data_IF_375916448029
#
_entry.id   IF_375916448029
#
_cell.length_a   1.000
_cell.length_b   1.000
_cell.length_c   1.000
_cell.angle_alpha   90.00
_cell.angle_beta   90.00
_cell.angle_gamma   90.00
#
_symmetry.space_group_name_H-M   'P 1'
#
loop_
_entity.id
_entity.type
_entity.pdbx_description
1 polymer ?
#
# COMPACT_ATOMS: atom_id res chain seq x y z
N UNK A 1 -5.67 -8.98 -23.02
CA UNK A 1 -4.99 -8.25 -23.72
C UNK A 1 -4.28 -7.32 -21.93
N UNK A 2 -3.31 -7.29 -22.19
CA UNK A 2 -2.15 -6.45 -21.44
C UNK A 2 -2.33 -5.30 -21.72
N UNK A 3 -3.02 -4.31 -20.87
CA UNK A 3 -3.20 -3.09 -20.68
C UNK A 3 -2.01 -2.35 -20.43
N UNK A 4 -1.91 -1.07 -21.24
CA UNK A 4 -0.71 -0.36 -21.78
C UNK A 4 -0.19 0.59 -20.34
N UNK A 5 0.96 0.20 -20.12
CA UNK A 5 1.05 1.45 -19.20
C UNK A 5 1.09 3.33 -19.53
N UNK A 6 0.28 3.66 -18.89
CA UNK A 6 -0.10 5.28 -18.71
C UNK A 6 1.06 6.19 -18.09
N UNK A 7 1.29 7.02 -18.29
CA UNK A 7 2.10 7.96 -18.07
C UNK A 7 0.88 9.32 -17.26
N UNK A 8 1.14 9.46 -15.91
CA UNK A 8 0.09 10.45 -15.42
C UNK A 8 1.46 11.36 -14.85
N UNK A 9 1.65 12.52 -15.04
CA UNK A 9 2.21 13.94 -14.55
C UNK A 9 1.42 14.57 -13.93
N UNK A 10 2.70 15.74 -13.28
CA UNK A 10 1.46 16.58 -12.60
C UNK A 10 0.96 17.54 -13.30
N UNK A 11 1.22 17.70 -14.90
CA UNK A 11 0.36 18.44 -15.87
C UNK A 11 -1.42 18.03 -15.75
N UNK A 12 -1.84 16.61 -15.95
CA UNK A 12 -2.70 15.97 -15.93
C UNK A 12 -3.92 15.76 -15.21
N UNK A 13 -4.82 16.15 -15.17
CA UNK A 13 -5.90 16.74 -14.25
C UNK A 13 -6.39 15.45 -13.36
N UNK A 14 -6.47 13.96 -13.47
CA UNK A 14 -6.23 12.69 -12.17
C UNK A 14 -4.95 12.62 -11.85
N UNK A 15 -3.56 13.83 -11.61
CA UNK A 15 -2.49 13.36 -11.04
C UNK A 15 -3.11 13.82 -9.37
N UNK A 16 -2.56 13.50 -8.63
CA UNK A 16 -2.79 13.30 -7.04
C UNK A 16 -1.91 14.22 -6.51
N UNK A 17 -2.80 15.76 -6.47
CA UNK A 17 -2.16 16.41 -5.80
C UNK A 17 -1.51 16.78 -4.64
N UNK A 18 -2.89 16.29 -4.01
CA UNK A 18 -2.30 16.01 -1.92
C UNK A 18 -0.99 15.12 -1.89
N UNK A 19 -0.31 14.70 -2.70
CA UNK A 19 1.00 14.23 -2.80
C UNK A 19 2.20 15.00 -2.24
N UNK A 20 1.86 16.14 -2.43
CA UNK A 20 2.76 17.46 -2.20
C UNK A 20 2.91 17.72 -0.60
N UNK A 21 1.63 17.44 0.06
CA UNK A 21 1.40 17.56 1.35
C UNK A 21 1.88 16.95 2.18
N UNK A 22 2.46 15.59 1.68
CA UNK A 22 3.21 14.64 2.16
C UNK A 22 4.57 14.35 1.86
N UNK A 23 5.11 14.50 0.50
CA UNK A 23 6.08 14.08 0.34
C UNK A 23 6.90 15.52 -0.30
N UNK A 24 6.44 16.75 -0.19
CA UNK A 24 7.03 17.77 -0.52
C UNK A 24 8.62 17.81 -1.57
N UNK A 25 9.26 18.15 -1.25
CA UNK A 25 10.28 17.94 -2.52
C UNK A 25 10.78 16.48 -3.36
N UNK A 26 10.12 15.55 -2.33
CA UNK A 26 10.34 14.20 -2.74
C UNK A 26 9.18 13.47 -3.74
N UNK A 27 8.18 14.46 -4.18
CA UNK A 27 6.65 14.97 -4.88
C UNK A 27 7.59 13.93 -6.39
N UNK A 28 6.71 13.18 -6.65
CA UNK A 28 7.19 12.38 -8.00
C UNK A 28 6.80 12.79 -9.16
N UNK A 29 7.40 14.02 -10.16
CA UNK A 29 7.07 14.57 -11.64
C UNK A 29 5.92 13.53 -12.18
N UNK A 30 6.23 12.13 -12.25
CA UNK A 30 5.55 11.36 -12.98
C UNK A 30 4.88 10.15 -12.34
N UNK A 31 3.86 9.72 -12.19
CA UNK A 31 3.77 8.20 -12.03
C UNK A 31 3.30 7.10 -13.34
N UNK A 32 3.67 6.33 -13.24
CA UNK A 32 3.49 5.06 -14.54
C UNK A 32 2.48 4.34 -13.57
N UNK A 33 1.39 3.68 -14.62
CA UNK A 33 0.40 3.38 -14.04
C UNK A 33 -0.21 2.17 -15.47
N UNK A 34 -0.83 0.80 -14.70
CA UNK A 34 -1.12 -0.09 -15.48
C UNK A 34 -2.36 -0.27 -14.64
N UNK A 35 -3.49 -0.75 -15.02
CA UNK A 35 -4.58 -1.33 -14.79
C UNK A 35 -5.66 -0.55 -15.01
N UNK A 36 -7.12 -0.17 -14.11
CA UNK A 36 -7.98 0.67 -14.04
C UNK A 36 -7.58 1.76 -13.39
N UNK A 37 -7.54 2.97 -13.97
CA UNK A 37 -6.64 4.35 -13.81
C UNK A 37 -7.57 5.15 -12.77
N UNK A 38 -9.18 4.57 -12.90
CA UNK A 38 -10.00 4.89 -12.62
C UNK A 38 -10.07 4.81 -10.18
N UNK A 39 -9.26 3.81 -10.11
CA UNK A 39 -8.52 3.49 -9.12
C UNK A 39 -7.67 4.02 -7.96
N UNK A 40 -7.38 5.26 -9.06
CA UNK A 40 -6.34 6.08 -8.26
C UNK A 40 -6.76 7.07 -7.61
N UNK A 41 -6.53 7.41 -6.21
CA UNK A 41 -7.38 7.76 -5.58
C UNK A 41 -7.32 9.50 -5.55
N UNK A 42 -8.31 10.24 -4.82
CA UNK A 42 -8.38 11.42 -4.56
C UNK A 42 -9.23 12.63 -5.95
N UNK A 43 -8.98 12.46 -7.19
CA UNK A 43 -9.32 12.27 -8.44
C UNK A 43 -9.74 11.54 -9.12
N UNK A 44 -11.54 11.72 -9.49
CA UNK A 44 -12.93 11.29 -10.01
C UNK A 44 -12.55 9.50 -9.63
N UNK A 45 -12.17 9.18 -8.54
CA UNK A 45 -11.93 8.12 -7.92
C UNK A 45 -13.50 7.33 -7.69
N UNK A 46 -13.37 5.60 -8.03
CA UNK A 46 -13.98 4.63 -7.49
C UNK A 46 -14.08 3.88 -6.29
N UNK A 47 -13.21 4.90 -5.73
CA UNK A 47 -12.95 4.15 -4.32
C UNK A 47 -13.39 5.18 -3.87
N UNK A 48 -14.76 4.48 -2.24
CA UNK A 48 -15.39 5.07 -1.60
C UNK A 48 -14.70 5.72 -0.25
N UNK A 49 -13.29 6.25 -0.60
CA UNK A 49 -12.89 6.84 0.53
C UNK A 49 -11.88 6.51 2.03
N UNK A 50 -11.70 5.21 1.33
CA UNK A 50 -11.16 4.00 2.51
C UNK A 50 -10.37 3.02 2.03
N UNK A 51 -9.08 3.72 1.28
CA UNK A 51 -7.82 2.54 1.09
C UNK A 51 -6.55 3.29 2.30
N UNK A 52 -6.80 1.46 2.29
CA UNK A 52 -5.93 0.94 3.19
C UNK A 52 -4.55 0.66 3.01
N UNK A 53 -3.50 1.28 3.24
CA UNK A 53 -1.77 0.90 2.79
C UNK A 53 -1.41 -0.05 4.41
N UNK A 54 -0.63 -1.25 3.20
CA UNK A 54 -0.35 -2.86 4.02
C UNK A 54 0.76 -2.22 4.70
N UNK A 55 1.78 -2.82 5.60
CA UNK A 55 3.11 -2.41 5.65
C UNK A 55 3.75 -3.50 6.65
N UNK A 56 4.99 -3.91 6.79
CA UNK A 56 5.47 -5.21 7.58
C UNK A 56 6.19 -5.32 7.20
N UNK A 57 7.76 -5.52 8.43
CA UNK A 57 9.04 -5.31 8.74
C UNK A 57 8.84 -7.47 7.72
N UNK A 58 10.29 -7.19 7.23
CA UNK A 58 10.04 -8.85 6.89
C UNK A 58 10.92 -9.61 7.48
N UNK A 59 11.07 -9.36 8.74
CA UNK A 59 11.40 -9.74 9.91
C UNK A 59 10.08 -9.94 10.87
N UNK A 60 9.14 -10.89 10.97
CA UNK A 60 8.40 -11.05 12.35
C UNK A 60 7.91 -12.08 12.83
N UNK A 61 7.78 -12.35 14.46
CA UNK A 61 7.23 -12.93 15.14
C UNK A 61 5.89 -13.84 14.16
N UNK A 62 5.84 -15.57 14.50
CA UNK A 62 5.18 -16.29 13.73
C UNK A 62 3.64 -15.36 14.06
N UNK A 63 3.56 -15.87 15.45
CA UNK A 63 2.22 -14.81 15.08
C UNK A 63 1.42 -13.72 14.54
N UNK A 64 2.29 -12.54 14.43
CA UNK A 64 2.46 -11.67 13.11
C UNK A 64 1.64 -12.58 11.73
N UNK A 65 2.18 -13.36 11.29
CA UNK A 65 1.70 -14.25 10.11
C UNK A 65 0.39 -14.13 10.14
N UNK A 66 0.21 -15.21 11.59
CA UNK A 66 -1.19 -15.40 11.51
C UNK A 66 -2.35 -14.32 11.30
N UNK A 67 -2.07 -13.49 12.49
CA UNK A 67 -3.16 -12.17 12.35
C UNK A 67 -3.16 -11.15 11.47
N UNK A 68 -2.41 -11.34 10.56
CA UNK A 68 -2.24 -10.50 9.71
C UNK A 68 -3.12 -11.25 8.40
N UNK A 69 -2.95 -12.55 7.83
CA UNK A 69 -3.94 -13.46 7.24
C UNK A 69 -5.02 -13.10 7.89
N UNK A 70 -5.03 -13.60 8.88
CA UNK A 70 -6.65 -13.31 9.21
C UNK A 70 -7.41 -11.37 8.46
N UNK A 71 -6.16 -10.79 9.10
CA UNK A 71 -6.58 -9.32 8.59
C UNK A 71 -6.86 -9.33 7.23
N UNK A 72 -6.06 -9.66 5.98
CA UNK A 72 -6.03 -10.08 4.91
C UNK A 72 -7.84 -10.82 4.73
N UNK A 73 -8.23 -11.54 5.26
CA UNK A 73 -8.67 -12.69 5.13
C UNK A 73 -10.64 -11.62 5.35
N UNK A 74 -10.66 -10.82 6.21
CA UNK A 74 -11.24 -9.70 6.74
C UNK A 74 -11.35 -8.41 5.49
N UNK A 75 -10.27 -8.27 5.48
CA UNK A 75 -10.67 -7.24 4.25
C UNK A 75 -11.10 -7.77 3.26
N UNK A 76 -10.70 -9.02 2.47
CA UNK A 76 -11.27 -9.58 1.74
C UNK A 76 -12.76 -10.12 1.31
N UNK A 77 -13.32 -10.00 2.79
CA UNK A 77 -14.40 -10.58 2.99
C UNK A 77 -15.37 -8.85 3.04
N UNK A 78 -15.04 -7.99 3.83
CA UNK A 78 -15.34 -6.87 3.70
C UNK A 78 -15.65 -6.18 2.34
N UNK A 79 -14.49 -6.25 1.25
CA UNK A 79 -14.42 -5.71 0.27
C UNK A 79 -13.49 -4.46 0.58
N UNK A 80 -12.61 -4.17 1.48
CA UNK A 80 -11.95 -3.04 1.71
C UNK A 80 -10.69 -2.88 0.72
N UNK A 81 -10.95 -1.85 0.30
CA UNK A 81 -9.45 -1.61 -1.26
C UNK A 81 -8.45 -1.56 -0.83
N UNK A 82 -7.11 -1.71 -0.75
CA UNK A 82 -5.96 -1.99 -0.45
C UNK A 82 -4.47 -1.41 -1.17
N UNK A 83 -3.83 -0.61 -0.84
CA UNK A 83 -2.58 -0.69 -1.40
C UNK A 83 -1.37 -0.96 -0.69
N UNK A 84 -0.51 -1.15 -1.15
CA UNK A 84 1.09 -1.47 -1.06
C UNK A 84 1.62 -2.10 -1.85
N UNK A 85 3.35 -2.43 -1.67
CA UNK A 85 4.18 -3.10 -2.41
C UNK A 85 4.53 -4.73 -2.45
N UNK A 86 3.95 -5.00 -1.12
CA UNK A 86 3.96 -6.30 -1.34
C UNK A 86 4.84 -7.13 -1.12
N UNK A 87 5.95 -6.62 -0.26
CA UNK A 87 7.45 -7.04 -0.65
C UNK A 87 7.85 -8.11 0.68
N UNK A 88 7.54 -7.95 1.37
CA UNK A 88 8.01 -9.13 3.08
C UNK A 88 7.22 -10.04 2.95
N UNK A 89 7.58 -11.49 3.33
CA UNK A 89 6.84 -12.26 3.46
C UNK A 89 5.66 -12.36 3.63
N UNK A 90 5.23 -11.80 4.93
CA UNK A 90 3.94 -11.36 5.52
C UNK A 90 3.06 -10.36 4.42
N UNK A 91 3.32 -9.53 3.43
CA UNK A 91 2.62 -8.74 2.97
C UNK A 91 2.35 -9.88 1.28
N UNK A 92 2.99 -10.37 0.96
CA UNK A 92 3.46 -11.17 0.05
C UNK A 92 1.82 -12.21 0.63
N UNK A 93 1.50 -12.94 1.27
CA UNK A 93 0.46 -13.60 1.70
C UNK A 93 -0.38 -12.81 2.17
N UNK A 94 -0.77 -11.39 2.80
CA UNK A 94 -2.13 -11.06 2.82
C UNK A 94 -2.44 -10.46 0.96
N UNK A 95 -1.16 -10.04 0.35
CA UNK A 95 -1.91 -9.99 -1.28
C UNK A 95 -2.42 -11.17 -2.15
N UNK A 96 -1.71 -12.28 -1.18
CA UNK A 96 -2.26 -14.31 -2.06
C UNK A 96 -4.05 -13.91 -1.90
N UNK A 97 -4.17 -13.31 0.04
CA UNK A 97 -5.91 -13.61 0.06
C UNK A 97 -6.44 -12.66 -0.52
N UNK A 98 -6.00 -11.53 -0.23
CA UNK A 98 -6.59 -10.16 -1.16
C UNK A 98 -7.49 -10.57 -2.50
N UNK A 99 -5.97 -10.98 -3.33
CA UNK A 99 -5.94 -11.83 -4.88
C UNK A 99 -7.44 -12.35 -5.15
N UNK A 100 -7.95 -12.93 -4.47
CA UNK A 100 -8.64 -13.93 -4.55
C UNK A 100 -10.53 -13.08 -3.94
N UNK A 101 -10.69 -12.25 -3.49
CA UNK A 101 -11.75 -11.92 -3.13
C UNK A 101 -11.92 -10.30 -4.49
N UNK A 102 -13.22 -9.62 -4.35
CA UNK A 102 -13.28 -8.88 -5.61
C UNK A 102 -13.18 -6.98 -5.48
N UNK A 103 -12.42 -6.78 -4.27
CA UNK A 103 -12.23 -5.82 -4.09
C UNK A 103 -10.95 -4.84 -4.89
N UNK A 104 -10.92 -3.66 -4.73
CA UNK A 104 -9.72 -3.03 -5.82
C UNK A 104 -8.39 -3.23 -4.64
N UNK A 105 -7.11 -3.73 -5.33
CA UNK A 105 -6.47 -3.57 -5.04
C UNK A 105 -5.25 -2.40 -5.96
N UNK A 106 -4.44 -1.80 -5.18
CA UNK A 106 -3.26 -1.31 -5.70
C UNK A 106 -1.96 -1.58 -5.16
N UNK A 107 -1.17 -1.83 -6.27
CA UNK A 107 0.14 -2.45 -5.65
C UNK A 107 1.72 -1.68 -6.43
N UNK A 108 2.16 -0.86 -5.66
CA UNK A 108 3.04 -0.13 -5.63
C UNK A 108 4.87 -0.81 -5.75
N UNK A 109 5.28 -1.72 -6.94
CA UNK A 109 6.92 -1.86 -6.76
C UNK A 109 7.93 -0.71 -6.48
N UNK A 110 8.57 -1.22 -5.62
CA UNK A 110 9.71 -0.23 -5.56
C UNK A 110 10.72 -0.75 -6.50
N UNK A 111 10.46 -0.54 -7.83
CA UNK A 111 10.87 -0.51 -9.28
C UNK A 111 10.20 -0.04 -10.39
N UNK A 112 10.78 -0.23 -11.45
CA UNK A 112 10.22 0.19 -13.03
C UNK A 112 9.16 -1.13 -13.37
N UNK A 113 7.69 -0.20 -13.63
CA UNK A 113 6.98 -1.65 -14.37
C UNK A 113 6.76 -1.48 -15.91
N UNK A 114 7.54 -0.94 -16.70
CA UNK A 114 7.73 -1.05 -17.95
C UNK A 114 8.02 -2.72 -18.45
N UNK A 115 8.79 -3.07 -18.25
CA UNK A 115 9.62 -4.44 -18.24
C UNK A 115 9.23 -5.72 -17.29
N UNK A 116 8.21 -4.83 -16.46
CA UNK A 116 7.55 -6.11 -15.26
C UNK A 116 7.18 -7.65 -15.66
N UNK A 117 7.34 -8.36 -15.38
CA UNK A 117 6.73 -9.82 -15.71
C UNK A 117 5.61 -9.64 -14.80
N UNK A 118 4.62 -10.19 -15.43
CA UNK A 118 3.39 -9.92 -14.86
C UNK A 118 2.63 -11.65 -14.34
N UNK A 119 2.33 -11.73 -13.02
CA UNK A 119 2.08 -12.83 -12.68
C UNK A 119 0.53 -13.50 -13.04
N UNK A 120 0.18 -14.36 -12.94
CA UNK A 120 -1.07 -14.95 -13.83
C UNK A 120 -2.30 -14.59 -12.91
N UNK A 121 -2.20 -14.32 -11.77
CA UNK A 121 -3.37 -14.03 -10.66
C UNK A 121 -3.31 -12.67 -10.80
N UNK A 122 -2.24 -11.40 -11.12
CA UNK A 122 -2.62 -10.38 -11.64
C UNK A 122 -2.98 -9.85 -13.06
N UNK A 123 -2.59 -10.56 -13.54
CA UNK A 123 -3.00 -10.54 -14.81
C UNK A 123 -5.26 -10.79 -14.97
N UNK A 124 -5.27 -11.50 -14.37
CA UNK A 124 -6.72 -12.54 -13.83
C UNK A 124 -6.99 -10.62 -13.35
N UNK A 125 -6.74 -10.43 -12.25
CA UNK A 125 -7.22 -9.15 -11.96
C UNK A 125 -7.09 -7.98 -12.00
N UNK A 126 -6.49 -7.68 -13.00
CA UNK A 126 -6.08 -6.99 -14.18
C UNK A 126 -7.47 -6.28 -15.07
N UNK A 127 -7.25 -7.87 -15.62
CA UNK A 127 -8.68 -8.28 -16.36
C UNK A 127 -10.37 -8.22 -15.93
N UNK A 128 -10.24 -7.94 -14.76
CA UNK A 128 -11.58 -7.76 -13.89
C UNK A 128 -11.42 -6.39 -13.69
N UNK A 129 -10.41 -5.30 -13.57
CA UNK A 129 -10.40 -3.82 -14.01
C UNK A 129 -10.61 -3.78 -12.41
N UNK A 130 -9.97 -4.88 -11.36
CA UNK A 130 -9.74 -4.44 -9.60
C UNK A 130 -8.13 -4.01 -9.43
N UNK A 131 -7.20 -4.29 -10.59
CA UNK A 131 -6.08 -3.99 -9.72
C UNK A 131 -5.77 -2.98 -10.87
N UNK A 132 -4.67 -2.16 -9.99
CA UNK A 132 -4.01 -0.79 -10.45
C UNK A 132 -2.42 -0.87 -9.96
N UNK A 133 -1.23 -0.99 -10.89
CA UNK A 133 0.10 -1.14 -10.62
C UNK A 133 0.54 0.16 -10.83
N UNK A 134 1.27 0.55 -9.74
CA UNK A 134 1.81 2.20 -9.79
C UNK A 134 3.27 1.66 -9.74
N UNK A 135 3.89 2.79 -10.13
CA UNK A 135 5.32 3.07 -10.04
C UNK A 135 5.72 4.77 -10.17
N UNK A 136 6.59 5.18 -9.28
CA UNK A 136 7.22 6.51 -9.34
C UNK A 136 8.53 6.35 -10.04
N UNK A 137 8.89 5.05 -10.49
CA UNK A 137 10.32 4.81 -10.88
C UNK A 137 10.31 4.65 -12.47
N UNK A 138 10.96 5.36 -13.17
CA UNK A 138 10.79 5.29 -14.70
C UNK A 138 11.75 4.04 -14.75
N UNK A 139 11.73 3.71 -16.40
CA UNK A 139 12.50 2.81 -16.77
C UNK A 139 14.16 2.21 -16.36
N UNK A 140 15.22 3.54 -15.98
CA UNK A 140 16.29 2.84 -15.44
C UNK A 140 16.35 2.54 -14.28
N UNK A 141 14.99 2.23 -13.16
CA UNK A 141 15.03 1.93 -11.97
C UNK A 141 14.40 -0.03 -11.88
N UNK A 142 15.32 -0.71 -12.87
CA UNK A 142 14.71 -1.89 -13.28
C UNK A 142 14.97 -2.60 -11.29
N UNK A 143 15.75 -2.88 -10.72
CA UNK A 143 16.04 -3.15 -9.65
C UNK A 143 15.73 -2.87 -7.99
N UNK A 144 14.81 -3.74 -7.60
CA UNK A 144 14.31 -3.01 -6.00
C UNK A 144 15.65 -2.94 -5.15
N UNK A 145 15.69 -1.65 -4.70
CA UNK A 145 16.90 -1.85 -3.22
C UNK A 145 15.91 -1.09 -2.27
N UNK A 146 16.72 -1.05 -1.02
CA UNK A 146 16.26 -0.25 0.46
C UNK A 146 16.01 1.10 0.32
N UNK A 147 16.83 2.20 -0.78
CA UNK A 147 15.95 3.59 -0.78
C UNK A 147 14.94 3.52 -1.66
N UNK A 148 14.80 2.70 -2.98
CA UNK A 148 13.50 2.69 -3.74
C UNK A 148 12.71 2.53 -2.94
N UNK A 149 12.39 1.09 -2.21
CA UNK A 149 11.44 0.59 -1.09
C UNK A 149 11.20 2.33 -0.38
N UNK A 150 12.17 2.71 0.19
CA UNK A 150 11.55 3.64 1.36
C UNK A 150 10.62 4.81 0.61
N UNK A 151 11.19 5.34 -0.61
CA UNK A 151 10.64 6.33 -1.55
C UNK A 151 9.37 5.82 -2.01
N UNK A 152 9.10 4.51 -2.41
CA UNK A 152 7.33 3.45 -2.41
C UNK A 152 7.36 3.75 -1.39
N UNK A 153 7.35 3.18 -0.29
CA UNK A 153 6.65 3.44 0.81
C UNK A 153 5.61 4.72 1.35
N UNK A 154 6.69 5.90 1.34
CA UNK A 154 6.27 7.08 1.63
C UNK A 154 5.36 7.27 0.35
N UNK A 155 5.15 7.18 -0.85
CA UNK A 155 4.60 7.18 -2.03
C UNK A 155 3.17 6.68 -1.34
N UNK A 156 3.34 5.24 -1.14
CA UNK A 156 2.18 4.50 -0.93
C UNK A 156 1.35 5.07 0.75
N UNK A 157 2.01 5.49 1.46
CA UNK A 157 1.06 5.85 2.24
C UNK A 157 0.85 7.30 1.84
N UNK A 158 1.40 8.23 1.27
CA UNK A 158 0.92 9.49 1.40
C UNK A 158 -0.56 9.32 0.24
N UNK A 159 -0.65 8.27 -0.47
CA UNK A 159 -1.99 8.06 -1.35
C UNK A 159 -3.10 7.61 -0.39
N UNK A 160 -2.91 6.87 0.58
CA UNK A 160 -3.58 5.86 1.55
C UNK A 160 -4.01 6.53 2.68
N UNK A 161 -5.68 6.54 3.22
CA UNK A 161 -6.59 7.44 3.99
C UNK A 161 -6.03 6.46 5.19
N UNK A 162 -6.13 4.83 5.19
CA UNK A 162 -5.46 4.75 6.58
C UNK A 162 -3.97 4.11 6.63
N UNK A 163 -3.33 3.65 7.44
CA UNK A 163 -2.06 2.79 7.64
C UNK A 163 -2.23 1.86 8.30
N UNK A 164 -1.76 0.47 7.74
CA UNK A 164 -1.79 -1.03 8.53
C UNK A 164 -0.79 -1.11 8.49
N UNK A 165 0.23 -1.25 9.99
CA UNK A 165 1.75 -1.81 10.05
C UNK A 165 1.44 -3.19 10.56
N UNK A 166 1.78 -4.35 10.38
CA UNK A 166 1.30 -5.22 10.86
C UNK A 166 2.50 -5.95 11.72
N UNK A 167 3.59 -5.39 11.62
CA UNK A 167 4.73 -5.36 12.46
C UNK A 167 5.81 -4.53 12.02
N UNK A 168 6.17 -4.47 13.25
CA UNK A 168 7.49 -3.34 12.98
C UNK A 168 8.90 -3.85 13.74
N UNK A 169 10.02 -4.52 13.16
CA UNK A 169 10.82 -5.05 14.41
C UNK A 169 11.29 -3.38 15.16
N UNK A 170 12.24 -3.63 16.54
CA UNK A 170 12.85 -2.13 16.89
C UNK A 170 13.94 -2.12 16.25
N UNK A 171 14.72 -0.80 15.89
CA UNK A 171 15.39 -0.47 15.18
C UNK A 171 15.37 -0.63 13.74
N UNK A 172 13.78 -1.05 13.29
CA UNK A 172 13.42 -1.14 11.81
C UNK A 172 13.91 0.19 10.87
N UNK A 173 13.59 -0.19 9.94
CA UNK A 173 13.09 1.53 8.77
C UNK A 173 11.44 1.52 8.71
N UNK A 174 11.10 0.34 9.17
CA UNK A 174 9.47 0.26 9.11
C UNK A 174 8.87 0.93 10.29
N UNK A 175 9.80 1.16 11.65
CA UNK A 175 9.56 1.66 13.07
C UNK A 175 9.68 3.15 12.80
N UNK A 176 10.94 4.03 11.68
CA UNK A 176 11.46 4.69 11.31
C UNK A 176 10.32 5.44 10.47
N UNK A 177 9.85 4.70 9.50
CA UNK A 177 8.84 4.99 8.63
C UNK A 177 7.61 5.20 9.06
N UNK A 178 7.08 4.69 10.02
CA UNK A 178 5.58 4.41 11.10
C UNK A 178 5.76 5.97 11.84
N UNK A 179 7.35 6.19 12.18
CA UNK A 179 6.97 7.70 12.97
C UNK A 179 6.59 8.78 12.04
N UNK A 180 7.35 8.85 10.73
CA UNK A 180 7.45 9.51 9.97
C UNK A 180 5.73 9.67 8.87
N UNK A 181 5.29 9.00 9.18
CA UNK A 181 3.77 8.70 8.77
C UNK A 181 2.49 8.90 9.89
N UNK A 182 2.90 9.09 10.65
CA UNK A 182 2.36 9.90 12.51
C UNK A 182 2.36 11.03 12.08
N UNK A 183 3.49 11.84 11.88
CA UNK A 183 4.17 12.91 11.79
C UNK A 183 3.54 13.76 11.00
N UNK A 184 3.07 13.02 9.89
CA UNK A 184 2.00 13.39 8.81
C UNK A 184 0.85 13.43 9.16
N UNK A 185 0.43 13.26 10.61
CA UNK A 185 -1.24 13.07 11.22
C UNK A 185 -2.14 12.30 10.17
N UNK A 186 -1.46 10.93 9.99
CA UNK A 186 -2.25 9.77 9.07
C UNK A 186 -2.34 8.65 10.02
N UNK A 187 -3.80 8.09 10.14
CA UNK A 187 -4.50 7.16 11.30
C UNK A 187 -3.46 5.96 10.85
N UNK A 188 -2.16 5.96 11.78
CA UNK A 188 -1.49 4.43 11.66
C UNK A 188 -2.38 3.08 12.59
N UNK A 189 -2.85 2.46 12.08
CA UNK A 189 -2.96 1.05 12.97
C UNK A 189 -2.29 -0.04 12.96
N UNK A 190 -2.03 -0.68 14.29
CA UNK A 190 -1.27 -2.14 14.15
C UNK A 190 -1.96 -3.41 14.94
N UNK A 191 -1.58 -4.61 14.46
CA UNK A 191 -2.00 -5.31 15.82
C UNK A 191 -1.98 -5.99 17.33
N UNK A 192 -2.76 -5.89 17.70
CA UNK A 192 -2.79 -6.06 18.97
C UNK A 192 -1.55 -7.37 19.48
N UNK A 193 -0.99 -7.23 19.78
CA UNK A 193 0.56 -7.93 20.28
C UNK A 193 1.56 -6.96 21.33
N UNK A 194 1.77 -7.51 22.42
CA UNK A 194 2.95 -7.24 22.72
C UNK A 194 4.43 -7.14 21.67
N UNK A 195 4.25 -7.60 21.03
CA UNK A 195 5.92 -7.44 19.54
C UNK A 195 5.63 -6.65 19.11
N UNK A 196 4.00 -5.30 18.78
CA UNK A 196 4.01 -4.00 18.60
C UNK A 196 4.41 -2.82 19.38
N UNK A 197 4.32 -3.31 20.58
CA UNK A 197 4.67 -1.96 21.53
C UNK A 197 5.18 -0.89 21.38
N UNK A 198 6.70 -0.84 20.51
CA UNK A 198 6.93 0.40 20.19
C UNK A 198 6.36 1.11 18.78
N UNK A 199 5.11 0.27 18.02
CA UNK A 199 3.99 0.94 17.26
C UNK A 199 3.42 1.68 18.46
N UNK A 200 2.96 1.20 19.45
CA UNK A 200 1.53 1.58 20.12
C UNK A 200 2.51 3.07 20.91
N UNK A 201 3.53 2.98 21.33
CA UNK A 201 4.73 4.07 22.05
C UNK A 201 4.48 5.61 21.28
N UNK A 202 4.56 5.09 20.00
CA UNK A 202 4.99 6.18 18.68
C UNK A 202 3.57 6.81 18.94
N UNK A 203 2.25 5.96 18.98
CA UNK A 203 1.07 6.32 18.98
C UNK A 203 -0.06 5.83 17.97
N UNK A 204 0.45 4.45 17.10
CA UNK A 204 -0.35 3.74 16.77
C UNK A 204 -1.44 3.50 17.26
N UNK A 205 -2.85 3.23 16.33
CA UNK A 205 -3.63 2.82 17.06
C UNK A 205 -4.31 1.12 17.20
N UNK A 206 -4.72 0.61 18.38
CA UNK A 206 -5.14 -0.95 17.79
C UNK A 206 -6.33 -1.07 16.78
N UNK A 207 -5.60 -1.99 15.69
CA UNK A 207 -6.60 -2.69 14.93
C UNK A 207 -7.76 -4.03 15.88
N UNK A 208 -8.80 -3.16 15.80
CA UNK A 208 -9.94 -4.11 16.46
C UNK A 208 -10.49 -5.12 15.63
N UNK A 209 -10.35 -6.55 15.40
CA UNK A 209 -11.06 -7.37 14.93
C UNK A 209 -12.33 -7.00 14.03
N UNK A 210 -13.10 -6.29 15.07
CA UNK A 210 -14.54 -5.63 14.88
C UNK A 210 -14.40 -4.29 14.12
N UNK A 211 -13.94 -4.63 12.75
CA UNK A 211 -14.07 -3.54 11.69
C UNK A 211 -15.62 -2.74 11.71
N UNK A 212 -15.26 -2.58 12.93
CA UNK A 212 -16.57 -0.81 12.64
C UNK A 212 -15.74 0.35 12.02
N UNK A 213 -15.58 -0.12 10.59
CA UNK A 213 -15.21 1.71 10.01
C UNK A 213 -16.36 2.05 10.11
N UNK A 214 -16.82 2.70 11.21
CA UNK A 214 -17.74 3.47 10.97
C UNK A 214 -17.72 4.34 12.63
N UNK A 215 -17.72 5.86 12.45
CA UNK A 215 -18.47 6.72 13.05
C UNK A 215 -16.73 7.54 13.70
N UNK A 216 -17.11 9.11 13.78
CA UNK A 216 -17.58 9.88 12.66
C UNK A 216 -16.88 10.99 12.38
#
# INVERSE_FOLDING_TARGET
MTQSIQRITQKDTNYPTELEQYLKTETPETIWARGNIDLLPWQNTTLNGDLWALFCSSKCPGEIILKAHDLAQKFKEIGIPTIGGYHSPVEQECLRVLLRGAQPILLCPARSIENMRLKSTWKDALSEERLLILSIFGSRYERSTAALAHQRNAFVAALADKICIAHAAEESKILEFAQQVLAWGKPVFTLDTPANQSLFELGARRLEPSLNVRQR
#
